data_IF_445873408696
#
_entry.id   IF_445873408696
#
_cell.length_a   1.000
_cell.length_b   1.000
_cell.length_c   1.000
_cell.angle_alpha   90.00
_cell.angle_beta   90.00
_cell.angle_gamma   90.00
#
_symmetry.space_group_name_H-M   'P 1'
#
loop_
_entity.id
_entity.type
_entity.pdbx_description
1 polymer ?
#
# COMPACT_ATOMS: atom_id res chain seq x y z
N UNK A 1 40.64 -20.55 -86.58
CA UNK A 1 39.98 -19.75 -87.26
C UNK A 1 38.32 -19.24 -86.86
N UNK A 2 37.53 -18.26 -86.68
CA UNK A 2 38.04 -16.88 -86.89
C UNK A 2 36.51 -16.68 -86.87
N UNK A 3 37.03 -15.07 -86.01
CA UNK A 3 36.15 -13.18 -85.98
C UNK A 3 34.91 -13.90 -86.11
N UNK A 4 34.04 -13.90 -84.86
CA UNK A 4 33.19 -12.20 -84.68
C UNK A 4 32.32 -11.68 -85.73
N UNK A 5 31.16 -11.23 -85.38
CA UNK A 5 30.49 -9.83 -85.10
C UNK A 5 29.06 -9.99 -84.55
N UNK A 6 28.85 -9.18 -83.48
CA UNK A 6 27.31 -8.72 -83.06
C UNK A 6 27.16 -9.21 -81.56
N UNK A 7 26.99 -7.47 -80.55
CA UNK A 7 26.48 -6.73 -80.89
C UNK A 7 25.40 -6.35 -80.01
N UNK A 8 25.26 -5.84 -78.80
CA UNK A 8 24.31 -5.69 -78.24
C UNK A 8 24.21 -5.03 -76.75
N UNK A 9 24.68 -3.77 -76.27
CA UNK A 9 24.85 -2.97 -75.34
C UNK A 9 23.48 -3.24 -74.36
N UNK A 10 23.97 -3.93 -73.30
CA UNK A 10 23.03 -3.54 -72.03
C UNK A 10 23.45 -2.65 -71.27
N UNK A 11 22.99 -1.30 -71.43
CA UNK A 11 23.08 -0.15 -69.98
C UNK A 11 23.04 -0.76 -68.96
N UNK A 12 24.00 -0.70 -67.94
CA UNK A 12 23.80 -0.99 -66.36
C UNK A 12 22.88 0.60 -65.79
N UNK A 13 21.83 0.34 -65.21
CA UNK A 13 21.22 1.80 -64.57
C UNK A 13 22.19 1.70 -63.42
N UNK A 14 22.69 2.67 -63.20
CA UNK A 14 23.39 3.24 -61.72
C UNK A 14 22.02 3.39 -60.68
N UNK A 15 22.67 2.35 -59.50
CA UNK A 15 21.89 2.36 -58.27
C UNK A 15 21.90 3.49 -57.94
N UNK A 16 21.43 4.38 -58.19
CA UNK A 16 20.59 5.58 -57.70
C UNK A 16 19.96 5.19 -56.03
N UNK A 17 20.45 4.85 -54.73
CA UNK A 17 19.74 4.74 -53.82
C UNK A 17 18.52 6.08 -53.02
N UNK A 18 17.79 5.84 -53.79
CA UNK A 18 16.12 6.70 -53.44
C UNK A 18 16.13 5.98 -51.98
N UNK A 19 16.96 7.00 -50.77
CA UNK A 19 16.45 6.82 -49.33
C UNK A 19 15.20 7.26 -49.22
N UNK A 20 13.64 6.94 -49.52
CA UNK A 20 13.02 7.23 -49.15
C UNK A 20 12.74 7.16 -47.52
N UNK A 21 12.95 8.27 -46.51
CA UNK A 21 12.79 8.02 -45.37
C UNK A 21 11.08 8.47 -45.05
N UNK A 22 10.75 7.34 -45.46
CA UNK A 22 8.89 7.51 -45.02
C UNK A 22 9.30 7.59 -43.54
N UNK A 23 8.52 9.09 -43.27
CA UNK A 23 8.92 9.34 -41.82
C UNK A 23 7.56 8.41 -40.72
N UNK A 24 8.57 7.81 -40.04
CA UNK A 24 7.98 7.19 -39.52
C UNK A 24 6.96 7.54 -38.31
N UNK A 25 6.01 7.26 -37.82
CA UNK A 25 4.56 7.39 -37.21
C UNK A 25 5.35 7.01 -35.99
N UNK A 26 5.43 7.73 -34.85
CA UNK A 26 6.01 7.74 -33.49
C UNK A 26 5.24 7.75 -32.88
N UNK A 27 5.01 7.16 -31.82
CA UNK A 27 3.90 6.70 -30.99
C UNK A 27 4.55 6.57 -29.38
N UNK A 28 4.07 7.41 -28.52
CA UNK A 28 4.54 7.26 -26.95
C UNK A 28 3.18 7.18 -26.54
N UNK A 29 4.13 6.05 -25.26
CA UNK A 29 2.80 5.55 -24.19
C UNK A 29 3.03 6.28 -23.05
N UNK A 30 2.41 6.56 -21.90
CA UNK A 30 1.88 6.94 -20.87
C UNK A 30 2.68 6.05 -20.26
N UNK A 31 3.28 6.07 -18.93
CA UNK A 31 3.97 5.34 -17.83
C UNK A 31 2.63 4.70 -17.05
N UNK A 32 2.65 3.52 -16.76
CA UNK A 32 1.34 2.70 -15.90
C UNK A 32 1.54 3.25 -14.64
N UNK A 33 0.38 3.18 -14.07
CA UNK A 33 0.46 3.79 -12.72
C UNK A 33 0.30 2.03 -11.79
N UNK A 34 1.63 2.21 -11.60
CA UNK A 34 2.15 0.75 -10.81
C UNK A 34 1.53 1.26 -9.14
N UNK A 35 0.50 -0.04 -8.66
CA UNK A 35 0.14 -0.44 -7.58
C UNK A 35 0.66 -0.83 -6.89
N UNK A 36 1.76 -0.56 -5.85
CA UNK A 36 3.04 -0.96 -5.00
C UNK A 36 2.97 -2.19 -4.13
N UNK A 37 1.86 -3.09 -4.82
CA UNK A 37 1.24 -4.66 -4.30
C UNK A 37 0.61 -5.34 -5.43
N UNK A 38 1.38 -6.44 -5.95
CA UNK A 38 0.48 -6.73 -7.03
C UNK A 38 -0.31 -7.95 -6.36
N UNK A 39 -1.86 -7.84 -6.49
CA UNK A 39 -3.07 -8.12 -6.25
C UNK A 39 -3.51 -9.43 -6.03
N UNK A 40 -2.48 -10.31 -6.08
CA UNK A 40 -3.04 -11.78 -6.12
C UNK A 40 -2.18 -12.72 -5.23
N UNK A 41 -1.40 -12.20 -4.06
CA UNK A 41 -0.37 -13.12 -3.44
C UNK A 41 -1.02 -12.75 -1.46
N UNK A 42 -1.79 -12.04 -1.70
CA UNK A 42 -2.56 -11.51 -0.16
C UNK A 42 -3.67 -11.92 0.20
N UNK A 43 -4.40 -12.57 -0.65
CA UNK A 43 -5.62 -13.37 -0.32
C UNK A 43 -5.67 -14.82 -0.89
N UNK A 44 -4.65 -15.52 -1.16
CA UNK A 44 -4.82 -17.14 -1.29
C UNK A 44 -4.18 -18.01 -0.16
N UNK A 45 -5.95 -18.16 0.28
CA UNK A 45 -6.42 -19.10 1.82
C UNK A 45 -6.08 -20.29 1.59
N UNK A 46 -4.38 -20.62 1.04
CA UNK A 46 -3.43 -22.02 1.12
C UNK A 46 -2.83 -22.15 2.38
N UNK A 47 -3.08 -23.45 2.76
CA UNK A 47 -2.96 -23.99 4.37
C UNK A 47 -1.30 -23.20 4.20
N UNK A 48 -1.17 -23.24 5.49
CA UNK A 48 0.29 -22.94 6.21
C UNK A 48 1.53 -23.53 5.71
N UNK A 49 1.94 -23.48 4.56
CA UNK A 49 2.89 -24.21 4.02
C UNK A 49 4.52 -23.99 4.81
N UNK A 50 4.76 -25.38 5.08
CA UNK A 50 6.42 -25.03 5.99
C UNK A 50 7.51 -25.17 4.76
N UNK A 51 8.95 -24.72 5.14
CA UNK A 51 9.82 -24.80 4.56
C UNK A 51 10.90 -25.80 5.46
N UNK A 52 10.43 -26.29 6.08
CA UNK A 52 11.30 -27.61 7.14
C UNK A 52 12.36 -26.83 8.76
N UNK A 53 11.43 -25.47 8.76
CA UNK A 53 12.65 -24.78 9.74
C UNK A 53 10.95 -23.96 10.50
N UNK A 54 9.95 -23.32 9.84
CA UNK A 54 8.94 -22.42 10.13
C UNK A 54 7.49 -22.46 8.62
N UNK A 55 6.58 -22.33 9.58
CA UNK A 55 5.60 -22.26 8.91
C UNK A 55 5.33 -20.73 8.54
N UNK A 56 4.65 -21.08 6.90
CA UNK A 56 4.58 -18.98 6.45
C UNK A 56 3.35 -18.66 7.34
N UNK A 57 3.08 -17.72 7.20
CA UNK A 57 1.22 -17.35 7.55
C UNK A 57 0.84 -17.17 6.47
N UNK A 58 -0.42 -17.35 6.51
CA UNK A 58 -1.86 -17.47 5.64
C UNK A 58 -1.69 -16.24 4.53
N UNK A 59 -1.16 -15.12 5.11
CA UNK A 59 -1.28 -14.28 4.29
C UNK A 59 0.26 -13.14 4.50
N UNK A 60 0.58 -12.43 3.70
CA UNK A 60 1.35 -11.89 3.43
C UNK A 60 1.51 -10.58 4.61
N UNK A 61 2.37 -10.91 5.82
CA UNK A 61 2.39 -10.03 6.89
C UNK A 61 3.54 -8.88 6.64
N UNK A 62 4.52 -8.91 4.94
CA UNK A 62 4.69 -7.82 4.87
C UNK A 62 3.78 -7.01 3.95
N UNK A 63 2.98 -7.25 3.25
CA UNK A 63 1.74 -6.56 2.46
C UNK A 63 0.74 -6.55 3.53
N UNK A 64 0.48 -7.05 5.06
CA UNK A 64 -0.24 -6.09 5.88
C UNK A 64 0.16 -4.79 6.16
N UNK A 65 1.56 -5.47 6.64
CA UNK A 65 2.36 -4.09 7.55
C UNK A 65 2.19 -2.94 6.36
N UNK A 66 2.29 -2.81 4.76
CA UNK A 66 2.46 -1.72 3.96
C UNK A 66 1.05 -1.79 4.04
N UNK A 67 -0.35 -2.30 3.84
CA UNK A 67 -1.51 -2.22 3.88
C UNK A 67 -1.80 -1.28 4.99
N UNK A 68 -1.34 -1.66 6.52
CA UNK A 68 -1.69 -0.51 7.12
C UNK A 68 -1.72 1.19 7.00
N UNK A 69 -0.74 1.30 6.21
CA UNK A 69 -0.50 2.83 5.76
C UNK A 69 -1.22 3.37 4.38
N UNK A 70 -1.75 2.43 3.41
CA UNK A 70 -2.47 2.77 2.52
C UNK A 70 -3.22 3.87 2.58
N UNK A 71 -4.32 3.37 3.45
CA UNK A 71 -5.34 4.93 3.67
C UNK A 71 -4.93 5.48 5.46
N UNK A 72 -5.89 6.50 5.55
CA UNK A 72 -5.85 7.35 7.13
C UNK A 72 -7.06 6.47 7.87
N UNK A 73 -7.97 6.03 6.83
CA UNK A 73 -9.18 5.85 7.73
C UNK A 73 -8.97 4.69 7.94
N UNK A 74 -7.83 3.72 7.53
CA UNK A 74 -7.32 2.19 7.91
C UNK A 74 -6.71 2.18 9.32
N UNK A 75 -5.42 3.70 8.73
CA UNK A 75 -4.81 3.83 10.04
C UNK A 75 -4.71 4.08 11.39
N UNK A 76 -5.58 5.20 11.47
CA UNK A 76 -5.95 5.58 12.31
C UNK A 76 -6.76 4.98 12.89
N UNK A 77 -7.96 4.50 13.19
CA UNK A 77 -8.79 3.66 13.81
C UNK A 77 -7.99 2.55 14.79
N UNK A 78 -6.99 2.04 13.87
CA UNK A 78 -6.03 0.93 14.81
C UNK A 78 -5.22 1.51 15.98
N UNK A 79 -4.48 2.99 15.39
CA UNK A 79 -3.79 3.36 16.27
C UNK A 79 -4.41 4.19 17.57
N UNK A 80 -5.83 4.58 17.64
CA UNK A 80 -6.55 5.16 18.68
C UNK A 80 -7.00 3.89 19.44
N UNK A 81 -7.40 2.46 18.81
CA UNK A 81 -7.44 1.10 19.80
C UNK A 81 -6.27 1.11 20.78
N UNK A 82 -4.87 1.10 19.55
CA UNK A 82 -4.34 0.90 20.37
C UNK A 82 -3.99 1.68 21.69
N UNK A 83 -3.63 2.92 21.61
CA UNK A 83 -3.74 4.16 22.48
C UNK A 83 -4.85 3.79 23.63
N UNK A 84 -6.31 3.93 23.38
CA UNK A 84 -6.73 3.27 24.43
C UNK A 84 -6.51 2.24 25.35
N UNK A 85 -6.54 0.94 24.86
CA UNK A 85 -5.93 -0.03 25.52
C UNK A 85 -4.45 0.24 26.44
N UNK A 86 -4.01 0.74 26.04
CA UNK A 86 -2.30 1.23 26.12
C UNK A 86 -2.67 2.65 27.53
N UNK A 87 -3.39 3.09 27.28
CA UNK A 87 -3.86 4.09 28.58
C UNK A 87 -4.87 3.49 29.55
N UNK A 88 -5.48 2.57 29.18
CA UNK A 88 -5.94 1.44 30.49
C UNK A 88 -5.10 0.66 31.12
N UNK A 89 -3.82 0.37 30.26
CA UNK A 89 -2.89 -0.64 31.05
C UNK A 89 -2.07 -0.19 32.18
N UNK A 90 -1.98 -1.34 33.43
CA UNK A 90 -1.57 -0.94 34.60
C UNK A 90 -0.39 -1.83 34.16
N UNK A 91 1.32 -0.85 34.33
CA UNK A 91 2.42 -1.21 33.84
C UNK A 91 2.68 -2.01 35.26
N UNK A 92 3.26 -3.49 34.91
CA UNK A 92 4.14 -4.33 35.00
C UNK A 92 5.36 -4.26 35.44
N UNK A 93 6.30 -4.34 36.41
CA UNK A 93 7.68 -4.75 36.46
C UNK A 93 8.44 -5.30 35.18
N UNK A 94 7.55 -6.69 34.99
CA UNK A 94 7.56 -7.71 33.47
C UNK A 94 7.28 -7.16 32.44
N UNK A 95 6.65 -6.21 31.92
CA UNK A 95 6.12 -5.85 30.33
C UNK A 95 5.44 -4.74 31.12
N UNK A 96 6.83 -3.69 29.99
CA UNK A 96 6.44 -2.09 30.18
C UNK A 96 5.12 -1.55 29.43
N UNK A 97 4.74 -0.89 30.21
CA UNK A 97 3.85 0.32 28.82
C UNK A 97 4.23 0.00 27.57
N UNK A 98 5.33 0.28 27.10
CA UNK A 98 6.21 0.69 25.78
C UNK A 98 6.05 -1.09 25.02
N UNK A 99 6.04 -1.97 25.57
CA UNK A 99 6.14 -3.43 24.98
C UNK A 99 4.95 -4.02 25.07
N UNK A 100 3.95 -3.40 25.66
CA UNK A 100 2.62 -3.85 26.09
C UNK A 100 1.84 -2.95 24.33
N UNK A 101 2.24 -1.59 24.59
CA UNK A 101 1.94 -1.01 23.15
C UNK A 101 2.14 -1.34 21.85
N UNK A 102 3.26 -2.16 21.60
CA UNK A 102 3.61 -2.84 20.86
C UNK A 102 2.88 -4.76 20.14
N UNK A 103 2.71 -5.52 21.60
CA UNK A 103 1.84 -6.40 21.39
C UNK A 103 0.55 -5.89 21.02
N UNK A 104 -0.27 -4.95 21.70
CA UNK A 104 -1.53 -4.45 21.13
C UNK A 104 -1.33 -4.03 19.88
N UNK A 105 -0.77 -3.14 18.60
CA UNK A 105 -0.36 -2.69 17.76
C UNK A 105 -0.57 -4.08 17.03
N UNK A 106 0.48 -5.02 17.00
CA UNK A 106 0.59 -6.45 16.60
C UNK A 106 -0.53 -7.13 16.33
N UNK A 107 -1.17 -7.12 17.59
CA UNK A 107 -2.39 -7.86 17.08
C UNK A 107 -3.18 -7.40 16.56
N UNK A 108 -3.69 -6.04 16.61
CA UNK A 108 -4.36 -5.01 15.60
C UNK A 108 -3.85 -5.40 14.00
N UNK A 109 -2.87 -5.38 14.13
CA UNK A 109 -2.38 -5.48 12.73
C UNK A 109 -2.22 -6.92 11.86
N UNK A 110 -1.97 -7.63 12.79
CA UNK A 110 -1.41 -9.04 12.01
C UNK A 110 -2.27 -9.90 12.87
N UNK A 111 -3.45 -9.47 13.63
CA UNK A 111 -4.05 -10.96 14.00
C UNK A 111 -3.09 -11.70 14.94
N UNK A 112 -1.78 -11.30 15.23
CA UNK A 112 -0.78 -12.21 16.05
C UNK A 112 0.06 -11.28 16.92
N UNK A 113 0.43 -12.09 17.29
CA UNK A 113 1.24 -11.19 18.51
C UNK A 113 2.01 -12.05 19.71
N UNK A 114 3.39 -11.51 19.53
CA UNK A 114 4.33 -12.48 20.27
C UNK A 114 5.41 -11.81 21.34
N UNK A 115 5.12 -12.68 22.36
CA UNK A 115 5.72 -12.31 23.44
C UNK A 115 6.71 -13.01 24.26
N UNK A 116 8.00 -12.93 24.19
CA UNK A 116 8.95 -13.72 24.34
C UNK A 116 9.62 -13.70 25.60
N UNK A 117 9.38 -14.56 26.93
CA UNK A 117 10.45 -14.82 27.93
C UNK A 117 11.26 -14.51 28.22
N UNK A 118 11.73 -13.49 28.60
CA UNK A 118 13.43 -13.52 28.61
C UNK A 118 13.52 -13.91 30.10
N UNK A 119 14.46 -14.92 30.03
CA UNK A 119 14.76 -15.77 31.55
C UNK A 119 16.33 -15.21 31.89
N UNK A 120 16.43 -15.31 33.18
CA UNK A 120 18.07 -15.17 33.93
C UNK A 120 18.94 -16.48 33.90
N UNK A 121 20.20 -16.50 33.89
CA UNK A 121 20.89 -17.28 33.76
C UNK A 121 20.33 -18.42 35.52
N UNK A 122 19.88 -18.33 36.02
CA UNK A 122 19.02 -18.72 37.41
C UNK A 122 18.03 -19.70 37.21
N UNK A 123 16.93 -18.91 35.52
CA UNK A 123 15.76 -19.45 35.00
C UNK A 123 14.76 -18.77 35.78
N UNK A 124 14.86 -17.55 36.63
CA UNK A 124 13.74 -16.71 36.59
C UNK A 124 13.30 -16.10 35.65
N UNK A 125 11.91 -15.42 35.55
CA UNK A 125 11.79 -14.52 34.44
C UNK A 125 11.98 -13.35 35.09
N UNK A 126 13.11 -12.63 33.71
CA UNK A 126 13.64 -10.86 34.14
C UNK A 126 12.61 -10.24 33.53
N UNK A 127 11.89 -10.45 32.46
CA UNK A 127 11.00 -9.14 31.61
C UNK A 127 10.34 -10.02 30.31
N UNK A 128 8.99 -9.79 29.80
CA UNK A 128 8.72 -9.93 28.84
C UNK A 128 8.70 -8.66 27.58
N UNK A 129 9.24 -9.05 26.40
CA UNK A 129 9.64 -8.46 25.15
C UNK A 129 8.86 -8.98 23.90
N UNK A 130 8.16 -7.98 23.32
CA UNK A 130 7.86 -8.12 22.00
C UNK A 130 8.53 -8.30 21.43
N UNK A 131 8.12 -9.24 20.52
CA UNK A 131 9.05 -10.07 19.11
C UNK A 131 8.40 -9.30 18.18
N UNK A 132 8.26 -8.57 17.05
CA UNK A 132 7.88 -8.03 16.18
C UNK A 132 7.33 -9.04 15.27
N UNK A 133 5.82 -9.22 15.35
CA UNK A 133 5.02 -9.99 14.53
C UNK A 133 5.06 -10.31 13.11
N UNK A 134 5.78 -9.39 12.43
CA UNK A 134 5.97 -9.47 11.11
C UNK A 134 7.38 -10.07 10.68
N UNK A 135 8.13 -10.47 11.36
CA UNK A 135 8.97 -10.78 11.27
C UNK A 135 9.27 -12.63 11.73
N UNK A 136 8.61 -12.64 13.02
CA UNK A 136 8.56 -13.68 13.62
C UNK A 136 7.54 -14.82 13.04
N UNK A 137 8.00 -16.11 12.94
CA UNK A 137 7.34 -17.11 12.65
C UNK A 137 7.27 -18.30 13.39
N UNK A 138 6.38 -18.85 13.41
CA UNK A 138 5.80 -20.53 14.34
C UNK A 138 6.43 -21.25 13.79
N UNK A 139 7.57 -22.04 14.04
CA UNK A 139 8.62 -23.04 14.07
C UNK A 139 7.36 -24.00 13.22
N UNK A 140 7.72 -25.27 13.02
CA UNK A 140 7.22 -26.54 13.04
C UNK A 140 7.44 -27.43 13.95
N UNK A 141 8.29 -27.07 14.43
CA UNK A 141 7.92 -28.15 16.03
C UNK A 141 7.38 -27.19 16.62
N UNK A 142 6.39 -27.71 17.52
CA UNK A 142 5.54 -27.37 19.11
C UNK A 142 6.46 -26.52 20.01
N UNK A 143 6.08 -25.29 20.32
CA UNK A 143 6.74 -24.38 21.10
C UNK A 143 8.33 -24.04 20.45
N UNK A 144 8.84 -24.02 19.34
CA UNK A 144 9.47 -23.69 18.71
C UNK A 144 9.05 -22.08 17.54
N UNK A 145 9.89 -20.84 17.86
CA UNK A 145 9.41 -19.76 17.05
C UNK A 145 10.98 -19.28 16.26
N UNK A 146 11.16 -18.28 15.31
CA UNK A 146 11.76 -17.80 14.33
C UNK A 146 11.72 -17.11 14.30
N UNK A 147 12.64 -16.00 14.31
CA UNK A 147 12.66 -14.38 13.88
C UNK A 147 13.59 -14.12 12.66
N UNK A 148 12.50 -13.68 11.52
CA UNK A 148 12.92 -13.78 10.04
C UNK A 148 13.42 -12.83 9.92
N UNK A 149 14.54 -12.08 9.83
CA UNK A 149 14.37 -10.69 9.03
C UNK A 149 15.44 -10.71 7.64
N UNK A 150 15.27 -10.18 7.02
CA UNK A 150 15.76 -10.39 5.41
C UNK A 150 16.55 -10.27 4.94
N UNK A 151 17.45 -9.27 6.13
CA UNK A 151 19.41 -9.83 6.08
C UNK A 151 20.27 -9.85 7.15
N UNK A 152 19.49 -10.95 8.21
CA UNK A 152 20.18 -11.38 9.21
C UNK A 152 19.87 -12.91 9.02
N UNK A 153 20.85 -14.36 9.49
CA UNK A 153 20.06 -15.51 9.56
C UNK A 153 19.14 -15.44 10.93
N UNK A 154 18.06 -16.56 9.92
CA UNK A 154 17.23 -16.77 10.91
C UNK A 154 17.66 -16.78 12.40
N UNK A 155 17.16 -16.33 13.48
CA UNK A 155 17.37 -16.84 14.66
C UNK A 155 16.13 -17.92 15.19
N UNK A 156 16.67 -19.04 15.99
CA UNK A 156 15.69 -19.58 16.54
C UNK A 156 15.47 -18.77 17.76
N UNK A 157 14.39 -18.87 18.29
CA UNK A 157 14.10 -19.12 19.75
C UNK A 157 14.18 -19.86 21.04
N UNK A 158 14.74 -19.95 22.06
CA UNK A 158 14.47 -21.03 22.96
C UNK A 158 12.95 -21.44 23.04
N UNK A 159 13.32 -23.12 22.83
CA UNK A 159 11.88 -23.68 22.79
C UNK A 159 10.79 -23.43 24.20
N UNK A 160 9.93 -22.82 24.25
CA UNK A 160 8.64 -22.34 24.74
C UNK A 160 8.97 -21.14 25.77
N UNK A 161 9.94 -20.37 24.98
CA UNK A 161 9.94 -18.82 25.39
C UNK A 161 9.24 -18.18 25.07
N UNK A 162 8.46 -18.13 23.61
CA UNK A 162 7.59 -16.98 22.89
C UNK A 162 6.09 -17.76 23.78
N UNK A 163 5.66 -16.61 24.51
CA UNK A 163 4.05 -16.71 23.70
C UNK A 163 3.13 -16.00 22.37
N UNK A 164 2.30 -17.05 22.08
CA UNK A 164 1.89 -16.16 20.34
C UNK A 164 0.07 -16.27 21.16
N UNK A 165 -0.01 -14.85 20.74
CA UNK A 165 -1.37 -14.31 20.92
C UNK A 165 -1.93 -14.24 19.49
N UNK A 166 -3.10 -14.95 19.45
CA UNK A 166 -3.21 -14.92 17.58
C UNK A 166 -4.97 -14.80 18.14
N UNK A 167 -5.63 -14.32 16.71
CA UNK A 167 -6.87 -14.38 16.46
C UNK A 167 -7.48 -15.64 16.25
N UNK A 168 -8.49 -15.60 16.11
CA UNK A 168 -8.86 -17.32 15.82
C UNK A 168 -9.51 -17.04 14.51
N UNK A 169 -8.95 -17.64 13.53
CA UNK A 169 -9.46 -18.15 12.15
C UNK A 169 -10.22 -19.50 11.69
N UNK A 170 -10.61 -18.89 10.69
CA UNK A 170 -11.94 -20.11 10.63
C UNK A 170 -11.42 -21.59 9.73
N UNK A 171 -9.82 -20.98 8.58
CA UNK A 171 -9.79 -22.01 7.90
C UNK A 171 -8.53 -22.71 8.46
N UNK A 172 -7.79 -22.30 9.83
CA UNK A 172 -6.65 -22.80 10.53
C UNK A 172 -6.31 -22.28 11.75
N UNK A 173 -5.40 -22.85 12.71
CA UNK A 173 -5.58 -22.94 13.97
C UNK A 173 -3.99 -22.69 14.09
N UNK A 174 -3.25 -22.47 13.30
CA UNK A 174 -1.72 -22.18 13.33
C UNK A 174 -1.84 -20.50 13.41
N UNK A 175 -1.92 -19.50 13.03
CA UNK A 175 -1.95 -18.82 13.12
C UNK A 175 -3.66 -17.18 13.25
N UNK A 176 -3.20 -16.12 13.36
CA UNK A 176 -4.77 -15.52 12.74
C UNK A 176 -4.48 -14.53 11.86
N UNK A 177 -6.14 -14.15 11.61
CA UNK A 177 -6.00 -13.25 10.47
C UNK A 177 -7.03 -11.93 10.93
N UNK A 178 -6.22 -11.00 10.92
CA UNK A 178 -6.77 -9.33 11.56
C UNK A 178 -8.47 -9.27 10.73
N UNK A 179 -9.03 -8.87 11.62
CA UNK A 179 -10.38 -8.76 10.90
C UNK A 179 -10.83 -7.79 10.01
N UNK A 180 -9.80 -6.66 9.63
CA UNK A 180 -9.94 -5.98 8.73
C UNK A 180 -9.99 -6.46 7.66
N UNK A 181 -9.37 -7.69 7.04
CA UNK A 181 -8.81 -7.94 6.10
C UNK A 181 -9.64 -7.98 4.43
N UNK A 182 -10.83 -8.19 5.20
CA UNK A 182 -12.32 -7.65 4.10
C UNK A 182 -12.09 -6.52 3.45
N UNK A 183 -11.61 -5.78 4.09
CA UNK A 183 -11.74 -4.34 3.66
C UNK A 183 -9.94 -3.87 2.85
N UNK A 184 -9.34 -4.89 2.87
CA UNK A 184 -8.03 -4.56 1.99
C UNK A 184 -8.41 -4.18 0.62
N UNK A 185 -9.20 -3.85 -0.56
CA UNK A 185 -9.30 -3.94 -1.23
C UNK A 185 -9.53 -2.42 -1.31
N UNK A 186 -10.61 -1.93 -0.08
CA UNK A 186 -11.20 -0.78 -0.19
C UNK A 186 -9.66 0.22 0.31
N UNK A 187 -9.06 0.05 1.44
CA UNK A 187 -7.79 0.24 1.46
C UNK A 187 -7.01 0.83 0.05
N UNK A 188 -6.54 -0.62 -0.75
CA UNK A 188 -6.24 -0.29 -1.86
C UNK A 188 -6.73 1.01 -2.83
N UNK A 189 -7.48 1.27 -3.11
CA UNK A 189 -8.36 1.49 -3.63
C UNK A 189 -8.24 2.91 -3.42
N UNK A 190 -8.35 3.20 -2.19
CA UNK A 190 -8.42 4.52 -1.46
C UNK A 190 -7.08 5.07 -1.33
N UNK A 191 -5.99 4.21 -1.33
CA UNK A 191 -4.87 4.79 -2.23
C UNK A 191 -4.43 5.35 -3.20
N UNK A 192 -4.59 3.94 -4.40
CA UNK A 192 -4.82 4.49 -6.18
C UNK A 192 -5.44 5.99 -6.39
N UNK A 193 -6.43 6.22 -5.31
CA UNK A 193 -7.09 7.38 -6.00
C UNK A 193 -6.45 8.54 -5.51
N UNK A 194 -6.05 8.20 -3.88
CA UNK A 194 -5.37 9.70 -3.82
C UNK A 194 -3.83 9.65 -4.01
N UNK A 195 -3.31 8.51 -4.69
CA UNK A 195 -1.87 8.35 -5.48
C UNK A 195 -2.08 9.35 -6.92
N UNK A 196 -3.30 9.12 -7.51
CA UNK A 196 -3.95 9.41 -8.59
C UNK A 196 -4.19 10.94 -8.26
N UNK A 197 -4.45 11.44 -7.20
CA UNK A 197 -4.87 12.93 -7.15
C UNK A 197 -3.38 13.58 -6.92
N UNK A 198 -2.63 12.80 -6.48
CA UNK A 198 -1.39 13.36 -6.12
C UNK A 198 -0.63 13.34 -7.41
N UNK A 199 -0.63 13.01 -8.29
CA UNK A 199 0.15 12.98 -9.51
C UNK A 199 -0.75 13.79 -10.77
N UNK A 200 -1.45 13.89 -10.42
CA UNK A 200 -2.72 14.93 -11.33
C UNK A 200 -2.54 15.91 -10.96
N UNK A 201 -2.29 16.39 -9.83
CA UNK A 201 -1.70 17.75 -9.53
C UNK A 201 -0.62 18.20 -9.92
N UNK A 202 0.88 17.30 -8.90
CA UNK A 202 1.77 17.02 -9.52
C UNK A 202 1.90 17.59 -11.27
N UNK A 203 1.75 16.76 -12.35
CA UNK A 203 1.43 17.12 -13.63
C UNK A 203 0.68 18.28 -14.28
N UNK A 204 0.05 19.60 -13.58
CA UNK A 204 -0.28 20.30 -13.57
C UNK A 204 -1.98 20.49 -14.19
N UNK A 205 -2.75 19.21 -13.13
CA UNK A 205 -3.81 19.32 -13.72
C UNK A 205 -4.17 18.81 -14.98
N UNK A 206 -3.79 18.52 -15.49
CA UNK A 206 -3.87 18.04 -17.21
C UNK A 206 -4.16 16.05 -17.35
N UNK A 207 -4.60 15.55 -17.79
CA UNK A 207 -4.86 14.61 -18.44
C UNK A 207 -3.96 14.12 -19.30
N UNK A 208 -2.83 14.82 -19.83
CA UNK A 208 -2.26 14.84 -20.81
C UNK A 208 -2.83 15.16 -22.36
N UNK A 209 -2.57 15.34 -23.52
CA UNK A 209 -2.82 15.52 -24.98
C UNK A 209 -1.95 14.71 -25.70
N UNK A 210 -2.52 14.60 -26.77
CA UNK A 210 -1.76 14.18 -28.48
C UNK A 210 -1.57 15.58 -29.33
N UNK A 211 -0.18 15.85 -29.19
CA UNK A 211 0.23 17.34 -30.30
C UNK A 211 0.37 16.12 -31.16
N UNK A 212 -0.23 16.57 -32.66
CA UNK A 212 0.25 16.34 -33.91
C UNK A 212 0.28 17.58 -34.70
N UNK A 213 1.43 17.42 -35.76
CA UNK A 213 1.45 18.55 -36.50
C UNK A 213 1.66 18.01 -37.51
N UNK A 214 1.11 18.52 -38.35
CA UNK A 214 0.67 18.02 -40.12
C UNK A 214 1.10 18.86 -41.46
N UNK A 215 1.59 20.07 -40.53
CA UNK A 215 2.22 21.49 -41.26
C UNK A 215 3.33 21.40 -42.07
N UNK A 216 3.36 20.66 -43.54
CA UNK A 216 4.28 20.33 -44.27
C UNK A 216 5.74 21.91 -44.23
N UNK A 217 5.43 22.78 -43.89
CA UNK A 217 6.33 24.00 -43.81
C UNK A 217 7.19 23.95 -42.74
N UNK A 218 6.98 23.20 -41.45
CA UNK A 218 7.56 23.16 -40.23
C UNK A 218 9.02 22.42 -40.90
N UNK A 219 10.37 22.68 -40.29
CA UNK A 219 11.64 21.97 -40.53
C UNK A 219 11.76 21.00 -39.44
N UNK A 220 12.05 19.83 -39.65
CA UNK A 220 13.19 18.86 -38.50
C UNK A 220 13.51 19.76 -37.02
N UNK A 221 14.00 20.22 -37.25
CA UNK A 221 15.01 21.52 -35.97
C UNK A 221 13.70 22.32 -35.35
N UNK A 222 12.43 22.67 -35.79
CA UNK A 222 11.26 23.42 -35.13
C UNK A 222 10.53 22.27 -34.46
N UNK A 223 10.17 21.47 -35.07
CA UNK A 223 9.81 20.03 -34.28
C UNK A 223 10.67 19.65 -33.19
N UNK A 224 11.74 19.35 -33.04
CA UNK A 224 12.74 19.23 -32.68
C UNK A 224 12.87 20.19 -31.29
N UNK A 225 12.74 21.44 -31.44
CA UNK A 225 12.58 22.66 -30.38
C UNK A 225 11.27 23.05 -29.83
N UNK A 226 10.37 22.79 -30.61
CA UNK A 226 8.82 22.31 -29.72
C UNK A 226 8.92 21.27 -29.09
N UNK A 227 9.32 19.85 -29.55
CA UNK A 227 9.76 18.85 -28.36
C UNK A 227 10.31 18.51 -27.07
N UNK A 228 11.05 20.18 -27.60
CA UNK A 228 12.09 20.12 -26.06
C UNK A 228 11.44 21.40 -25.15
N UNK A 229 11.01 22.29 -25.63
CA UNK A 229 10.06 23.41 -25.12
C UNK A 229 8.98 22.27 -24.21
N UNK A 230 7.90 21.64 -25.31
CA UNK A 230 7.43 20.91 -24.50
C UNK A 230 7.97 19.84 -22.89
N UNK A 231 9.00 18.99 -23.14
CA UNK A 231 9.42 18.36 -22.12
C UNK A 231 9.86 19.21 -21.27
N UNK A 232 10.38 20.19 -21.10
CA UNK A 232 10.98 21.29 -20.38
C UNK A 232 9.90 21.86 -19.73
N UNK A 233 8.70 21.69 -20.58
CA UNK A 233 7.35 22.42 -19.84
C UNK A 233 6.79 21.23 -18.77
N UNK A 234 7.18 20.35 -18.99
CA UNK A 234 6.67 18.88 -17.88
C UNK A 234 7.19 18.91 -16.84
N UNK A 235 6.25 18.83 -15.49
CA UNK A 235 6.84 18.92 -14.37
C UNK A 235 6.24 20.06 -13.21
N UNK A 236 6.26 19.54 -11.92
CA UNK A 236 6.15 20.26 -10.88
C UNK A 236 6.41 22.04 -10.96
N UNK A 237 5.39 22.75 -11.19
CA UNK A 237 6.04 24.05 -10.75
C UNK A 237 5.74 24.69 -12.83
N UNK A 238 5.90 24.02 -13.71
CA UNK A 238 6.60 24.30 -15.40
C UNK A 238 4.85 24.84 -16.01
N UNK A 239 3.99 25.61 -15.76
CA UNK A 239 3.28 26.35 -16.44
C UNK A 239 3.51 27.53 -17.12
N UNK A 240 3.87 26.87 -17.81
CA UNK A 240 4.49 27.79 -19.33
C UNK A 240 3.68 27.69 -20.65
N UNK A 241 2.92 29.01 -20.43
CA UNK A 241 2.30 28.99 -22.16
C UNK A 241 3.41 28.88 -23.10
N UNK A 242 2.87 28.09 -24.12
CA UNK A 242 4.32 27.94 -25.35
C UNK A 242 3.47 28.44 -26.56
N UNK A 243 4.18 29.76 -26.84
CA UNK A 243 3.82 30.57 -28.09
C UNK A 243 4.16 29.74 -29.23
N UNK A 244 3.71 29.23 -30.53
CA UNK A 244 3.97 29.16 -31.66
C UNK A 244 3.68 29.81 -32.81
N UNK A 245 4.92 30.30 -33.41
CA UNK A 245 4.56 31.75 -34.52
C UNK A 245 4.61 30.39 -35.78
N UNK A 246 3.73 30.35 -36.78
CA UNK A 246 4.09 29.66 -37.61
C UNK A 246 3.78 30.65 -39.45
N UNK A 247 4.46 31.35 -39.68
CA UNK A 247 3.73 32.06 -41.06
C UNK A 247 3.75 31.08 -41.93
N UNK A 248 2.79 31.13 -42.75
CA UNK A 248 2.33 30.97 -44.02
C UNK A 248 1.48 29.63 -43.47
N UNK A 249 1.45 28.80 -42.13
CA UNK A 249 1.25 27.99 -41.85
C UNK A 249 -0.62 27.67 -42.11
N UNK A 250 -1.11 26.64 -41.89
CA UNK A 250 -2.67 25.94 -42.19
C UNK A 250 -3.20 26.23 -40.76
N UNK A 251 -4.68 26.08 -40.69
CA UNK A 251 -5.46 26.50 -39.59
C UNK A 251 -5.32 24.97 -38.54
N UNK A 252 -5.17 24.14 -39.25
CA UNK A 252 -5.24 22.65 -38.82
C UNK A 252 -3.08 22.07 -38.80
N UNK A 253 -2.60 22.72 -38.65
CA UNK A 253 -0.82 22.84 -39.09
C UNK A 253 -0.32 22.08 -37.99
N UNK A 254 -0.91 22.91 -36.30
CA UNK A 254 -0.93 22.02 -35.20
C UNK A 254 -1.79 21.83 -34.37
N UNK A 255 -1.80 20.45 -34.10
CA UNK A 255 -3.57 20.20 -32.71
C UNK A 255 -3.31 19.71 -32.31
N UNK A 256 -3.56 19.80 -30.25
CA UNK A 256 -3.33 19.60 -29.47
C UNK A 256 -5.43 18.95 -29.00
N UNK A 257 -4.86 17.67 -29.47
CA UNK A 257 -6.26 16.52 -29.32
C UNK A 257 -6.01 16.52 -27.46
N UNK A 258 -6.70 16.70 -26.53
CA UNK A 258 -6.78 16.58 -25.29
C UNK A 258 -7.11 15.00 -25.42
N UNK A 259 -6.46 14.78 -25.00
CA UNK A 259 -6.91 13.09 -23.91
C UNK A 259 -8.26 13.13 -23.23
N UNK A 260 -9.92 13.54 -23.70
CA UNK A 260 -10.76 13.47 -22.93
C UNK A 260 -10.41 13.12 -21.66
N UNK A 261 -10.89 13.89 -20.85
CA UNK A 261 -11.22 13.58 -19.29
C UNK A 261 -12.51 12.98 -18.78
N UNK A 262 -12.90 11.81 -19.91
CA UNK A 262 -13.90 11.13 -19.74
C UNK A 262 -14.23 11.00 -18.10
N UNK A 263 -14.99 11.36 -17.58
CA UNK A 263 -15.70 11.36 -16.21
C UNK A 263 -15.35 11.29 -15.26
N UNK A 264 -13.47 11.49 -15.16
CA UNK A 264 -12.87 10.50 -14.01
C UNK A 264 -12.78 11.46 -12.50
N UNK A 265 -13.15 13.21 -13.11
CA UNK A 265 -13.42 13.74 -11.47
C UNK A 265 -14.61 13.36 -9.85
N UNK A 266 -15.44 13.05 -10.95
CA UNK A 266 -16.72 12.62 -9.82
C UNK A 266 -16.54 11.05 -9.02
N UNK A 267 -15.92 10.36 -10.58
CA UNK A 267 -15.33 8.86 -9.89
C UNK A 267 -14.59 8.82 -8.65
N UNK A 268 -13.67 9.32 -8.85
CA UNK A 268 -12.64 9.76 -7.59
C UNK A 268 -13.19 9.90 -6.40
N UNK A 269 -14.00 10.58 -6.31
CA UNK A 269 -14.87 10.91 -5.06
C UNK A 269 -15.47 10.16 -4.62
N UNK A 270 -16.35 9.07 -5.53
CA UNK A 270 -17.13 8.47 -5.25
C UNK A 270 -16.62 7.38 -4.77
N UNK A 271 -15.43 7.17 -5.32
CA UNK A 271 -14.24 5.53 -5.05
C UNK A 271 -13.99 6.44 -3.82
N UNK A 272 -13.38 7.29 -3.17
CA UNK A 272 -13.14 7.96 -2.01
C UNK A 272 -14.00 7.72 -1.02
N UNK A 273 -15.25 8.08 -1.02
CA UNK A 273 -16.18 7.91 -0.46
C UNK A 273 -17.10 6.45 0.44
N UNK A 274 -17.12 5.74 -0.79
CA UNK A 274 -17.33 4.41 -0.39
C UNK A 274 -16.26 3.56 0.12
N UNK A 275 -14.75 3.61 -0.67
CA UNK A 275 -14.20 3.16 0.39
C UNK A 275 -13.66 3.75 1.37
N UNK A 276 -14.15 4.82 1.86
CA UNK A 276 -13.72 4.96 3.17
C UNK A 276 -14.99 4.31 4.26
N UNK A 277 -16.00 4.69 3.60
CA UNK A 277 -17.27 3.94 4.70
C UNK A 277 -17.18 2.42 4.71
N UNK A 278 -16.82 1.34 3.97
CA UNK A 278 -16.10 0.28 3.75
C UNK A 278 -14.74 -0.19 4.94
N UNK A 279 -14.09 1.33 4.97
CA UNK A 279 -12.91 0.98 6.25
C UNK A 279 -13.34 1.27 7.35
N UNK A 280 -14.31 2.47 7.22
CA UNK A 280 -14.86 2.87 8.95
C UNK A 280 -15.87 1.83 9.52
N UNK A 281 -16.77 0.92 8.45
CA UNK A 281 -17.72 -0.30 8.92
C UNK A 281 -16.44 -1.72 9.44
N UNK A 282 -15.63 -1.77 8.37
CA UNK A 282 -14.48 -2.70 8.56
C UNK A 282 -14.22 -2.41 10.26
N UNK A 283 -13.34 -1.25 10.67
CA UNK A 283 -13.05 -1.06 12.21
C UNK A 283 -14.00 -0.57 13.02
N UNK A 284 -15.04 -0.24 13.30
CA UNK A 284 -16.46 -0.21 13.88
C UNK A 284 -15.55 1.43 14.92
N UNK A 285 -14.56 1.93 14.40
CA UNK A 285 -14.14 3.13 15.34
C UNK A 285 -15.62 4.12 15.33
N UNK A 286 -16.17 5.24 16.43
CA UNK A 286 -17.06 6.21 16.17
C UNK A 286 -16.05 7.26 15.22
N UNK A 287 -16.39 7.70 14.41
CA UNK A 287 -15.97 8.97 13.02
C UNK A 287 -16.06 10.05 14.31
N UNK A 288 -16.23 10.35 15.26
CA UNK A 288 -15.88 11.63 16.53
C UNK A 288 -14.34 10.75 17.28
N UNK A 289 -14.36 9.66 17.58
CA UNK A 289 -13.03 9.93 18.09
C UNK A 289 -11.96 9.78 16.75
N UNK A 290 -11.79 9.81 15.20
CA UNK A 290 -11.53 9.60 14.87
C UNK A 290 -11.11 11.34 13.78
N UNK A 291 -11.56 12.44 14.55
CA UNK A 291 -11.53 13.54 13.97
C UNK A 291 -12.11 14.01 13.05
N UNK A 292 -13.31 12.98 12.51
CA UNK A 292 -14.34 13.20 11.34
C UNK A 292 -15.02 14.61 12.00
N UNK A 293 -15.12 15.26 10.80
CA UNK A 293 -16.24 16.93 10.91
C UNK A 293 -17.31 15.78 10.33
N UNK A 294 -18.76 16.35 10.76
CA UNK A 294 -19.70 15.57 10.47
C UNK A 294 -20.42 16.72 9.08
N UNK A 295 -20.79 16.33 7.82
CA UNK A 295 -21.15 17.19 7.28
C UNK A 295 -22.68 17.64 6.87
N UNK A 296 -23.34 16.60 8.19
CA UNK A 296 -24.46 16.94 7.87
C UNK A 296 -25.00 17.96 8.90
N UNK A 297 -25.80 18.78 9.49
CA UNK A 297 -26.88 19.99 10.22
C UNK A 297 -26.72 19.28 11.82
N UNK A 298 -27.49 17.98 11.56
CA UNK A 298 -27.31 17.23 13.38
C UNK A 298 -25.96 16.64 14.22
N UNK A 299 -24.51 16.98 13.67
CA UNK A 299 -23.76 16.26 13.58
C UNK A 299 -23.60 14.71 14.10
N UNK A 300 -22.94 14.10 14.98
CA UNK A 300 -22.75 12.84 15.05
C UNK A 300 -23.03 12.52 16.80
N UNK A 301 -23.93 13.65 17.84
CA UNK A 301 -24.18 13.37 18.81
C UNK A 301 -23.18 13.24 19.89
N UNK A 302 -23.33 12.84 21.05
CA UNK A 302 -22.80 12.47 22.23
C UNK A 302 -21.67 11.70 22.26
N UNK A 303 -20.55 12.48 22.40
CA UNK A 303 -19.02 11.57 22.13
C UNK A 303 -18.68 10.89 22.95
N UNK A 304 -19.03 11.03 24.34
CA UNK A 304 -18.98 10.37 25.59
C UNK A 304 -19.92 9.05 25.80
N UNK A 305 -21.07 8.92 24.92
CA UNK A 305 -21.82 7.56 24.65
C UNK A 305 -21.09 7.07 23.90
N UNK A 306 -20.76 7.64 22.88
CA UNK A 306 -19.95 7.14 21.50
C UNK A 306 -19.11 5.71 22.41
N UNK A 307 -18.10 6.92 22.71
CA UNK A 307 -16.70 6.17 23.06
C UNK A 307 -17.27 4.93 24.14
N UNK A 308 -18.07 5.13 25.44
CA UNK A 308 -18.73 3.88 26.16
C UNK A 308 -18.84 3.07 25.50
N UNK A 309 -19.53 3.20 24.53
CA UNK A 309 -20.15 1.57 23.76
C UNK A 309 -19.11 0.94 22.66
N UNK A 310 -18.28 2.03 22.38
CA UNK A 310 -16.75 1.37 21.47
C UNK A 310 -15.72 0.89 22.55
N UNK A 311 -15.28 1.16 23.75
CA UNK A 311 -15.08 0.61 24.47
C UNK A 311 -15.46 -0.96 25.08
N UNK A 312 -16.88 -0.80 25.62
CA UNK A 312 -17.40 -2.00 25.69
C UNK A 312 -17.13 -3.09 25.01
N UNK A 313 -17.30 -2.55 23.57
CA UNK A 313 -17.95 -3.73 22.74
C UNK A 313 -16.76 -4.15 21.47
N UNK A 314 -15.79 -3.38 21.57
CA UNK A 314 -14.74 -3.62 20.64
C UNK A 314 -13.20 -3.23 21.79
N UNK A 315 -12.93 -2.53 22.86
CA UNK A 315 -11.71 -2.80 23.60
C UNK A 315 -11.87 -3.95 24.64
N UNK A 316 -12.77 -3.87 25.26
CA UNK A 316 -12.84 -5.09 26.60
C UNK A 316 -12.84 -6.18 25.51
N UNK A 317 -13.09 -6.51 24.81
CA UNK A 317 -12.93 -7.77 24.33
C UNK A 317 -11.64 -8.36 23.79
N UNK A 318 -10.67 -6.55 23.13
CA UNK A 318 -9.62 -7.63 23.14
C UNK A 318 -8.63 -7.39 24.13
N UNK A 319 -9.51 -6.66 25.27
CA UNK A 319 -8.32 -6.47 26.70
C UNK A 319 -8.56 -7.87 27.41
N UNK A 320 -9.82 -8.64 27.12
CA UNK A 320 -9.51 -10.44 27.35
C UNK A 320 -8.94 -11.12 26.94
N UNK A 321 -8.79 -10.82 25.50
CA UNK A 321 -8.37 -11.70 24.62
C UNK A 321 -6.55 -11.37 25.09
N UNK A 322 -6.34 -10.34 25.28
CA UNK A 322 -4.99 -10.10 25.76
C UNK A 322 -4.09 -10.50 27.25
N UNK A 323 -5.57 -10.60 28.09
CA UNK A 323 -5.43 -11.07 29.93
C UNK A 323 -4.81 -12.80 29.45
N UNK A 324 -5.64 -13.57 28.48
CA UNK A 324 -5.30 -14.91 27.83
C UNK A 324 -3.14 -14.85 28.31
N UNK A 325 -2.52 -14.08 27.95
CA UNK A 325 -1.07 -14.27 28.07
C UNK A 325 -0.90 -14.66 30.03
N UNK A 326 -1.63 -14.13 30.90
CA UNK A 326 -1.36 -14.28 31.81
C UNK A 326 -2.21 -15.76 32.34
N UNK A 327 -2.83 -16.64 31.77
CA UNK A 327 -3.22 -17.79 31.81
C UNK A 327 -1.77 -18.50 31.15
N UNK A 328 -1.37 -18.19 30.24
CA UNK A 328 0.19 -18.60 29.98
C UNK A 328 1.33 -18.53 30.90
N UNK A 329 1.14 -17.44 31.57
CA UNK A 329 2.56 -17.45 32.35
C UNK A 329 1.90 -17.73 33.50
N UNK A 330 1.20 -18.20 33.99
CA UNK A 330 0.62 -18.65 35.43
C UNK A 330 0.54 -17.26 36.57
N UNK A 331 0.82 -15.79 36.14
CA UNK A 331 1.26 -14.44 37.02
C UNK A 331 -0.01 -13.55 35.85
N UNK A 332 -0.26 -12.38 36.75
CA UNK A 332 -1.52 -11.21 35.99
C UNK A 332 -0.83 -10.06 36.03
N UNK A 333 0.48 -10.62 35.02
CA UNK A 333 0.86 -9.42 33.99
C UNK A 333 0.08 -8.34 33.32
N UNK A 334 -1.00 -8.63 32.55
CA UNK A 334 -1.56 -7.65 31.60
C UNK A 334 -3.05 -7.43 32.48
N UNK A 335 -3.16 -6.55 33.31
CA UNK A 335 -4.14 -5.93 33.94
C UNK A 335 -4.41 -4.54 33.16
N UNK A 336 -5.52 -4.08 33.39
CA UNK A 336 -6.27 -2.63 33.04
C UNK A 336 -7.07 -1.90 34.08
N UNK A 337 -7.47 -1.04 34.31
CA UNK A 337 -8.35 0.00 34.95
C UNK A 337 -9.40 -0.04 33.76
N UNK A 338 -10.87 0.64 34.73
CA UNK A 338 -11.95 0.54 33.69
C UNK A 338 -11.60 1.92 33.25
N UNK A 339 -12.06 1.93 31.80
CA UNK A 339 -12.69 2.91 30.80
C UNK A 339 -13.16 4.10 31.25
N UNK A 340 -12.51 5.20 32.32
CA UNK A 340 -12.92 6.49 32.43
C UNK A 340 -12.85 8.08 31.82
N UNK A 341 -13.76 8.64 31.71
CA UNK A 341 -13.96 10.03 30.50
C UNK A 341 -13.64 11.42 31.40
#
# INVERSE_FOLDING_TARGET
MSRNKGGRSKKTPDVTANNTDRAGFEMFTFGEPSAVLDRRDILNYVECINNGKWLEPPVSFSGLAKSMRAAVHHSSPMFVKRNILASTFIPHPLLSQQEFSRLALDYIVFGNAFLEKRMSMSGNLLRLETSPAKYTRRGVEDGVYWFVESFVEPHEFAKNSVIHLLEPDINQEMYGLPEYLSALNSAWLNEAATLYRRKYYQNGAHAGYIMYVTDPLMNKSDVAKLREQMTKSKGMGNFKNLFCNAPGGKADGIKIVPLSEVATKDDFFNIKKASTEDLLSAHRVPPQMMGIIPSNTGGFGDVEKAARVFVRNELVPLQERMKEVNDRLGEKVIQFEDYEF
#
